data_IF_834913061949
#
_entry.id   IF_834913061949
#
_cell.length_a   1.000
_cell.length_b   1.000
_cell.length_c   1.000
_cell.angle_alpha   90.00
_cell.angle_beta   90.00
_cell.angle_gamma   90.00
#
_symmetry.space_group_name_H-M   'P 1'
#
loop_
_entity.id
_entity.type
_entity.pdbx_description
1 polymer ?
#
# COMPACT_ATOMS: atom_id res chain seq x y z
N UNK A 1 -5.09 -12.90 -10.76
CA UNK A 1 -4.26 -13.10 -9.70
C UNK A 1 -3.09 -13.82 -10.31
N UNK A 2 -2.17 -13.42 -10.59
CA UNK A 2 -0.71 -13.22 -11.76
C UNK A 2 0.07 -13.98 -10.36
N UNK A 3 0.72 -15.51 -10.24
CA UNK A 3 1.82 -15.73 -9.76
C UNK A 3 3.21 -15.18 -10.73
N UNK A 4 3.72 -14.35 -10.13
CA UNK A 4 4.96 -14.03 -10.42
C UNK A 4 5.77 -14.40 -9.71
N UNK A 5 6.36 -15.88 -9.87
CA UNK A 5 7.27 -16.39 -8.77
C UNK A 5 9.03 -15.59 -9.05
N UNK A 6 9.15 -14.80 -8.17
CA UNK A 6 9.93 -14.07 -7.69
C UNK A 6 10.86 -14.92 -7.34
N UNK A 7 12.02 -15.45 -7.53
CA UNK A 7 13.06 -16.22 -6.97
C UNK A 7 14.28 -15.17 -6.67
N UNK A 8 13.72 -13.86 -6.42
CA UNK A 8 14.90 -12.89 -5.92
C UNK A 8 14.73 -12.94 -4.00
N UNK A 9 13.68 -13.75 -4.01
CA UNK A 9 13.95 -13.71 -2.14
C UNK A 9 14.66 -14.85 -1.64
N UNK A 10 15.04 -15.81 -2.43
CA UNK A 10 15.47 -16.90 -2.23
C UNK A 10 17.52 -16.79 -1.17
N UNK A 11 17.67 -15.95 -1.37
CA UNK A 11 18.65 -15.66 0.10
C UNK A 11 18.59 -14.70 1.47
N UNK A 12 17.75 -14.09 1.20
CA UNK A 12 17.12 -13.19 2.73
C UNK A 12 16.80 -14.16 3.85
N UNK A 13 17.01 -13.96 5.10
CA UNK A 13 16.39 -14.16 6.07
C UNK A 13 15.23 -13.66 6.80
N UNK A 14 14.51 -13.72 5.51
CA UNK A 14 13.23 -12.28 5.45
C UNK A 14 12.28 -13.70 5.14
N UNK A 15 12.30 -14.38 5.75
CA UNK A 15 10.62 -14.85 5.84
C UNK A 15 10.15 -15.79 6.95
N UNK A 16 8.97 -16.34 7.22
CA UNK A 16 8.26 -16.70 8.25
C UNK A 16 8.28 -16.03 9.10
N UNK A 17 8.35 -15.78 10.54
CA UNK A 17 8.46 -15.15 11.99
C UNK A 17 9.73 -13.84 11.51
N UNK A 18 11.03 -14.33 10.62
CA UNK A 18 11.44 -13.70 10.10
C UNK A 18 11.40 -12.38 9.32
N UNK A 19 10.52 -12.35 8.27
CA UNK A 19 9.62 -11.05 8.10
C UNK A 19 9.44 -10.28 8.68
N UNK A 20 9.73 -9.09 8.06
CA UNK A 20 9.93 -7.46 9.01
C UNK A 20 8.39 -7.05 9.01
N UNK A 21 8.18 -6.14 10.19
CA UNK A 21 6.85 -5.34 10.44
C UNK A 21 6.87 -4.71 8.82
N UNK A 22 5.46 -5.31 8.52
CA UNK A 22 5.28 -3.97 7.51
C UNK A 22 4.00 -2.80 7.78
N UNK A 23 4.35 -1.74 7.84
CA UNK A 23 2.97 -0.73 7.69
C UNK A 23 2.59 -0.65 6.12
N UNK A 24 1.16 0.21 6.36
CA UNK A 24 0.22 0.89 5.40
C UNK A 24 1.05 1.74 4.20
N UNK A 25 2.38 2.78 5.01
CA UNK A 25 3.01 3.39 4.25
C UNK A 25 4.13 2.45 3.53
N UNK A 26 4.62 1.27 4.04
CA UNK A 26 5.42 0.31 3.18
C UNK A 26 4.81 -0.33 2.09
N UNK A 27 3.37 -0.35 1.60
CA UNK A 27 2.44 -0.76 0.91
C UNK A 27 2.43 -0.33 -0.42
N UNK A 28 1.92 1.73 0.52
CA UNK A 28 1.97 2.47 -0.78
C UNK A 28 3.13 2.72 -1.34
N UNK A 29 4.74 3.00 -0.45
CA UNK A 29 5.52 2.87 -1.15
C UNK A 29 6.09 1.95 -1.97
N UNK A 30 5.53 0.53 -2.08
CA UNK A 30 5.89 -0.46 -2.99
C UNK A 30 5.04 -0.42 -4.21
N UNK A 31 3.78 0.03 -4.09
CA UNK A 31 2.72 0.17 -5.48
C UNK A 31 3.12 1.34 -5.80
N UNK A 32 3.84 2.55 -5.16
CA UNK A 32 4.12 4.30 -6.09
C UNK A 32 5.57 3.54 -7.07
N UNK A 33 6.75 2.62 -6.56
CA UNK A 33 8.12 2.55 -6.86
C UNK A 33 7.29 1.30 -8.48
N UNK A 34 6.01 0.93 -8.10
CA UNK A 34 5.56 0.15 -9.48
C UNK A 34 5.51 1.06 -10.44
N UNK A 35 4.35 1.52 -9.88
CA UNK A 35 3.37 2.38 -10.64
C UNK A 35 4.83 3.50 -11.12
N UNK A 36 5.48 4.22 -10.85
CA UNK A 36 6.66 5.14 -11.13
C UNK A 36 7.49 4.38 -12.13
N UNK A 37 8.48 3.45 -11.75
CA UNK A 37 9.59 2.44 -12.14
C UNK A 37 9.07 1.65 -13.12
N UNK A 38 7.94 1.00 -13.53
CA UNK A 38 7.41 -0.04 -14.38
C UNK A 38 6.88 0.36 -15.33
N UNK A 39 5.70 1.27 -14.64
CA UNK A 39 4.17 1.87 -15.81
C UNK A 39 4.35 2.82 -16.36
N UNK A 40 5.63 3.97 -15.71
CA UNK A 40 6.18 5.41 -15.98
C UNK A 40 4.59 6.04 -15.56
N UNK A 41 3.97 5.79 -14.77
CA UNK A 41 2.41 6.23 -14.37
C UNK A 41 2.84 7.47 -12.87
N UNK A 42 2.72 8.90 -13.23
CA UNK A 42 3.53 9.69 -12.15
C UNK A 42 2.28 10.61 -11.75
N UNK A 43 1.34 10.33 -12.07
CA UNK A 43 -0.27 10.81 -11.73
C UNK A 43 -1.17 9.57 -11.46
N UNK A 44 -2.06 9.86 -10.76
CA UNK A 44 -3.15 8.79 -10.27
C UNK A 44 -4.74 10.30 -10.26
N UNK A 45 -5.71 9.78 -11.20
CA UNK A 45 -7.14 10.78 -10.97
C UNK A 45 -7.55 10.27 -10.03
N UNK A 46 -7.69 9.18 -9.22
CA UNK A 46 -8.20 8.77 -8.27
C UNK A 46 -7.69 7.50 -7.64
N UNK A 47 -7.19 7.26 -6.28
CA UNK A 47 -6.98 6.52 -5.46
C UNK A 47 -7.94 5.84 -4.61
N UNK A 48 -8.89 4.58 -4.50
CA UNK A 48 -9.99 3.91 -4.53
C UNK A 48 -9.82 2.86 -3.55
N UNK A 49 -9.92 2.50 -2.27
CA UNK A 49 -9.92 1.34 -1.55
C UNK A 49 -11.21 0.79 -0.70
N UNK A 50 -11.15 -0.35 -0.77
CA UNK A 50 -12.16 -0.69 1.19
C UNK A 50 -11.38 -1.44 1.83
N UNK A 51 -12.18 -0.96 2.91
CA UNK A 51 -11.12 -1.71 4.50
C UNK A 51 -9.76 -1.44 4.95
N UNK A 52 -9.03 -2.07 4.82
CA UNK A 52 -7.60 -1.59 4.42
C UNK A 52 -7.09 -1.39 3.59
N UNK A 53 -7.80 -1.14 2.24
CA UNK A 53 -7.64 -0.45 0.94
C UNK A 53 -8.20 1.05 1.30
N UNK A 54 -9.16 1.51 1.83
CA UNK A 54 -9.09 2.32 2.17
C UNK A 54 -7.99 3.25 3.53
N UNK A 55 -7.89 2.20 4.09
CA UNK A 55 -6.15 2.88 4.89
C UNK A 55 -5.37 3.98 3.71
N UNK A 56 -4.92 1.99 3.23
CA UNK A 56 -4.01 2.81 1.66
C UNK A 56 -4.43 3.94 1.33
N UNK A 57 -5.99 4.43 0.66
CA UNK A 57 -6.10 5.41 0.05
C UNK A 57 -6.22 6.45 0.64
N UNK A 58 -6.19 6.70 1.89
CA UNK A 58 -5.94 7.74 2.85
C UNK A 58 -4.46 7.54 2.85
N UNK A 59 -3.69 7.05 3.07
CA UNK A 59 -2.15 6.97 2.79
C UNK A 59 -1.83 7.88 1.64
N UNK A 60 -2.19 7.15 0.43
CA UNK A 60 -1.52 7.56 -0.57
C UNK A 60 -2.32 9.08 -0.73
N UNK A 61 -3.00 9.95 -0.59
CA UNK A 61 -3.89 11.23 -0.76
C UNK A 61 -3.01 11.95 0.10
N UNK A 62 -2.66 11.86 1.36
CA UNK A 62 -1.70 12.36 2.27
C UNK A 62 -0.20 12.36 2.29
N UNK A 63 0.23 11.58 2.00
CA UNK A 63 1.95 11.29 2.11
C UNK A 63 2.55 11.98 -0.08
N UNK A 64 1.54 11.89 -0.84
CA UNK A 64 1.61 12.07 -2.30
C UNK A 64 0.67 12.76 -2.86
N UNK A 65 0.43 13.76 -2.08
CA UNK A 65 -1.18 15.18 -1.97
C UNK A 65 -0.47 15.22 -4.23
N UNK A 66 0.63 15.53 -4.53
CA UNK A 66 1.49 16.37 -6.21
C UNK A 66 0.80 14.96 -7.26
N UNK A 67 0.61 13.62 -6.64
CA UNK A 67 0.41 12.55 -7.68
C UNK A 67 -1.07 12.09 -7.45
N UNK A 68 -1.97 12.24 -6.12
CA UNK A 68 -3.13 11.94 -6.47
C UNK A 68 -3.97 12.76 -6.27
N UNK A 69 -4.85 13.02 -7.27
CA UNK A 69 -5.95 14.25 -7.93
C UNK A 69 -7.32 13.83 -6.86
N UNK A 70 -7.50 12.72 -6.59
CA UNK A 70 -8.71 12.25 -5.89
C UNK A 70 -8.52 10.75 -4.84
N UNK A 71 -9.60 11.43 -4.26
CA UNK A 71 -9.62 9.76 -3.32
C UNK A 71 -10.99 9.13 -2.89
N UNK A 72 -10.84 8.18 -2.71
CA UNK A 72 -12.42 7.14 -2.26
C UNK A 72 -12.06 6.31 -1.33
N UNK A 73 -11.98 6.45 0.00
CA UNK A 73 -12.54 5.20 1.19
C UNK A 73 -13.35 5.26 1.71
N UNK A 74 -13.92 3.82 1.15
CA UNK A 74 -14.76 2.80 1.55
C UNK A 74 -14.66 1.81 2.61
N UNK A 75 -16.08 2.16 3.90
CA UNK A 75 -15.47 1.28 5.13
C UNK A 75 -14.20 1.06 5.70
N UNK A 76 -13.33 2.36 5.22
CA UNK A 76 -11.95 2.21 5.88
C UNK A 76 -11.62 3.88 6.71
N UNK A 77 -10.83 3.69 7.61
CA UNK A 77 -10.24 4.72 8.39
C UNK A 77 -9.07 5.51 7.97
N UNK A 78 -8.93 6.64 8.84
CA UNK A 78 -7.68 7.49 8.69
C UNK A 78 -6.22 6.64 9.24
N UNK A 79 -6.63 5.71 10.36
CA UNK A 79 -5.93 5.10 11.45
C UNK A 79 -6.98 4.28 12.20
N UNK A 80 -6.05 2.76 12.54
CA UNK A 80 -6.44 1.61 13.15
C UNK A 80 -6.62 2.69 14.63
N UNK A 81 -8.06 2.70 15.05
CA UNK A 81 -8.78 3.10 16.31
C UNK A 81 -8.64 1.97 17.09
N UNK A 82 -8.88 2.25 18.67
CA UNK A 82 -9.02 0.64 19.63
C UNK A 82 -10.37 0.46 19.26
N UNK A 83 -11.45 0.69 18.87
CA UNK A 83 -12.39 -0.27 18.22
C UNK A 83 -12.39 -1.12 17.18
N UNK A 84 -11.31 -0.72 16.35
CA UNK A 84 -10.95 -1.38 15.12
C UNK A 84 -9.53 -2.54 15.14
N UNK A 85 -9.03 -2.26 16.42
CA UNK A 85 -7.29 -2.43 16.73
C UNK A 85 -7.92 -4.40 16.75
N UNK A 86 -7.14 -5.35 16.43
CA UNK A 86 -7.51 -6.45 16.22
C UNK A 86 -5.65 -7.03 16.08
N UNK A 87 -4.87 -7.56 17.46
CA UNK A 87 -4.33 -8.48 18.15
C UNK A 87 -2.76 -7.34 17.95
#
# INVERSE_FOLDING_TARGET
>A
MVFLHLQVILQSNFSGPNFPLITIFDNVCAQKKLLNDVFDINELKLVIGWSMGGQQAFQWASYFPDMVKNMISMCGHAKTTDHTFVF
#
